data_IF_054490224618
#
_entry.id   IF_054490224618
#
_cell.length_a   1.000
_cell.length_b   1.000
_cell.length_c   1.000
_cell.angle_alpha   90.00
_cell.angle_beta   90.00
_cell.angle_gamma   90.00
#
_symmetry.space_group_name_H-M   'P 1'
#
loop_
_entity.id
_entity.type
_entity.pdbx_description
1 polymer ?
#
# COMPACT_ATOMS: atom_id res chain seq x y z
N UNK A 1 26.35 -12.82 14.44
CA UNK A 1 26.44 -11.21 15.14
C UNK A 1 24.62 -11.10 15.30
N UNK A 2 24.52 -10.37 16.44
CA UNK A 2 23.41 -10.27 17.39
C UNK A 2 22.12 -9.80 15.80
N UNK A 3 20.79 -10.37 16.27
CA UNK A 3 19.61 -10.38 15.62
C UNK A 3 19.16 -8.72 16.32
N UNK A 4 19.89 -7.93 16.73
CA UNK A 4 19.18 -7.01 17.23
C UNK A 4 18.79 -5.66 15.88
N UNK A 5 17.65 -5.25 15.66
CA UNK A 5 17.25 -4.30 14.46
C UNK A 5 17.92 -3.16 15.51
N UNK A 6 18.11 -1.96 14.59
CA UNK A 6 18.53 -0.78 14.83
C UNK A 6 17.01 0.53 14.91
N UNK A 7 16.14 -0.29 13.85
CA UNK A 7 15.37 0.91 13.82
C UNK A 7 14.02 0.12 13.43
N UNK A 8 12.71 0.33 14.27
CA UNK A 8 11.43 0.42 13.20
C UNK A 8 11.80 -0.11 12.41
N UNK A 9 11.87 0.75 11.44
CA UNK A 9 11.98 0.35 9.80
C UNK A 9 12.46 -0.81 9.68
N UNK A 10 13.79 -1.50 10.19
CA UNK A 10 14.41 -2.83 10.18
C UNK A 10 13.36 -4.00 9.90
N UNK A 11 12.21 -3.97 10.56
CA UNK A 11 11.23 -4.73 10.97
C UNK A 11 9.92 -5.22 9.98
N UNK A 12 10.37 -3.89 8.87
CA UNK A 12 9.49 -3.63 7.76
C UNK A 12 9.60 -5.02 6.93
N UNK A 13 8.29 -6.12 6.58
CA UNK A 13 8.41 -6.80 5.61
C UNK A 13 8.68 -8.07 6.44
N UNK A 14 9.14 -9.54 5.36
CA UNK A 14 9.32 -10.89 5.61
C UNK A 14 8.15 -11.34 7.17
N UNK A 15 7.00 -10.53 6.27
CA UNK A 15 5.91 -11.09 7.19
C UNK A 15 5.30 -12.85 7.04
N UNK A 16 4.84 -13.38 7.52
CA UNK A 16 4.37 -15.09 7.31
C UNK A 16 3.26 -15.37 6.51
N UNK A 17 3.02 -16.05 5.52
CA UNK A 17 2.01 -16.65 5.53
C UNK A 17 1.36 -17.50 6.79
N UNK A 18 0.20 -17.59 6.44
CA UNK A 18 -1.06 -18.41 7.07
C UNK A 18 -2.33 -19.19 6.39
N UNK A 19 -1.76 -20.58 6.45
CA UNK A 19 -2.93 -21.18 5.67
C UNK A 19 -4.03 -21.16 6.81
N UNK A 20 -5.13 -20.97 6.00
CA UNK A 20 -6.44 -20.41 6.41
C UNK A 20 -7.49 -21.89 6.29
N UNK A 21 -7.20 -22.95 6.96
CA UNK A 21 -7.66 -23.84 7.21
C UNK A 21 -9.16 -24.46 8.14
N UNK A 22 -9.32 -23.17 8.91
CA UNK A 22 -10.98 -23.29 9.47
C UNK A 22 -11.82 -22.54 8.46
N UNK A 23 -11.05 -21.00 7.61
CA UNK A 23 -11.77 -20.94 6.44
C UNK A 23 -12.31 -21.88 5.18
N UNK A 24 -11.11 -22.70 5.04
CA UNK A 24 -11.52 -23.51 4.01
C UNK A 24 -12.45 -24.66 4.21
N UNK A 25 -12.08 -25.08 5.45
CA UNK A 25 -13.19 -26.03 6.12
C UNK A 25 -14.63 -25.42 6.52
N UNK A 26 -15.14 -24.59 7.06
CA UNK A 26 -16.14 -23.70 6.78
C UNK A 26 -16.63 -23.72 5.35
N UNK A 27 -15.72 -23.56 4.44
CA UNK A 27 -16.89 -23.13 2.99
C UNK A 27 -15.95 -24.19 2.32
N UNK A 28 -16.31 -25.47 3.12
CA UNK A 28 -16.39 -26.95 1.85
C UNK A 28 -15.48 -26.59 0.45
N UNK A 29 -13.86 -26.18 1.01
CA UNK A 29 -12.99 -26.01 -0.08
C UNK A 29 -11.64 -27.34 0.40
N UNK A 30 -11.96 -28.48 -0.26
CA UNK A 30 -11.72 -29.37 -0.27
C UNK A 30 -9.92 -29.63 -1.26
N UNK A 31 -10.35 -28.92 -2.13
CA UNK A 31 -8.82 -29.20 -3.83
C UNK A 31 -8.34 -28.18 -3.85
N UNK A 32 -8.06 -26.93 -2.63
CA UNK A 32 -7.54 -26.00 -2.58
C UNK A 32 -6.53 -25.81 -1.36
N UNK A 33 -5.86 -25.27 -1.17
CA UNK A 33 -5.01 -24.58 -0.30
C UNK A 33 -5.25 -22.78 -0.21
N UNK A 34 -5.59 -22.58 0.82
CA UNK A 34 -5.53 -20.96 0.67
C UNK A 34 -5.17 -20.67 1.73
N UNK A 35 -3.67 -19.54 1.48
CA UNK A 35 -2.86 -18.89 2.14
C UNK A 35 -3.32 -17.42 2.70
N UNK A 36 -2.80 -16.82 3.39
CA UNK A 36 -2.70 -15.79 3.73
C UNK A 36 -1.50 -14.85 4.15
N UNK A 37 -1.20 -13.81 3.24
CA UNK A 37 0.14 -13.35 3.81
C UNK A 37 -0.26 -11.85 4.46
N UNK A 38 0.33 -12.32 5.97
CA UNK A 38 0.07 -11.51 7.23
C UNK A 38 0.67 -10.35 7.15
N UNK A 39 0.21 -8.88 6.24
CA UNK A 39 0.69 -7.74 6.03
C UNK A 39 0.62 -6.61 7.30
N UNK A 40 -0.32 -7.38 7.86
CA UNK A 40 -0.60 -6.51 9.35
C UNK A 40 -0.06 -6.75 10.89
N UNK A 41 1.01 -7.60 10.26
CA UNK A 41 2.17 -7.35 11.01
C UNK A 41 3.37 -6.95 11.00
N UNK A 42 3.50 -6.24 9.76
CA UNK A 42 3.97 -4.74 9.73
C UNK A 42 4.39 -3.87 10.91
N UNK A 43 5.20 -2.96 11.25
CA UNK A 43 5.35 -2.37 12.42
C UNK A 43 3.81 -1.13 12.64
N UNK A 44 3.52 -0.68 11.88
CA UNK A 44 2.75 0.42 11.59
C UNK A 44 1.19 -0.39 10.95
N UNK A 45 1.38 -2.00 11.21
CA UNK A 45 -0.07 -2.64 10.75
C UNK A 45 -0.47 -2.88 9.35
N UNK A 46 -0.06 -2.39 8.03
CA UNK A 46 -0.22 -2.55 7.11
C UNK A 46 1.02 -3.15 5.64
N UNK A 47 0.06 -3.57 4.68
CA UNK A 47 1.04 -3.71 3.74
C UNK A 47 1.89 -2.39 3.17
N UNK A 48 1.45 -1.16 3.68
CA UNK A 48 1.93 -0.58 3.12
C UNK A 48 2.61 0.63 3.67
N UNK A 49 3.39 0.00 5.16
CA UNK A 49 4.28 0.19 5.54
C UNK A 49 5.82 -0.33 4.66
N UNK A 50 5.32 -1.17 3.71
CA UNK A 50 6.78 -1.27 2.30
C UNK A 50 6.81 0.09 1.52
N UNK A 51 5.84 0.11 0.82
CA UNK A 51 5.60 1.12 -0.11
C UNK A 51 6.08 2.86 0.61
N UNK A 52 6.01 2.86 1.95
CA UNK A 52 6.12 3.88 2.76
C UNK A 52 8.00 4.16 2.68
N UNK A 53 8.25 3.18 3.34
CA UNK A 53 9.75 2.97 3.56
C UNK A 53 10.80 2.73 2.25
N UNK A 54 10.30 2.30 0.98
CA UNK A 54 10.60 2.14 -0.05
C UNK A 54 10.47 3.35 -1.49
N UNK A 55 9.63 4.61 -1.07
CA UNK A 55 9.64 5.79 -1.67
C UNK A 55 9.98 6.57 -1.11
N UNK A 56 10.46 6.88 0.55
CA UNK A 56 11.17 7.74 1.09
C UNK A 56 12.61 7.36 0.92
N UNK A 57 13.06 6.13 0.77
CA UNK A 57 14.62 5.25 0.20
C UNK A 57 14.70 5.93 -0.79
N UNK A 58 14.20 5.87 -1.97
CA UNK A 58 14.11 5.64 -3.30
C UNK A 58 14.39 7.78 -3.47
N UNK A 59 13.42 8.50 -2.44
CA UNK A 59 13.47 10.16 -3.11
C UNK A 59 15.18 10.42 -2.36
N UNK A 60 15.08 9.50 -0.87
CA UNK A 60 17.01 9.86 -0.57
C UNK A 60 17.88 9.28 -1.47
N UNK A 61 17.94 8.04 -1.93
CA UNK A 61 19.00 7.75 -3.07
C UNK A 61 18.96 8.88 -4.30
N UNK A 62 17.78 9.06 -4.83
CA UNK A 62 17.79 10.20 -6.08
C UNK A 62 18.13 11.56 -5.42
N UNK A 63 18.75 11.83 -4.13
CA UNK A 63 18.84 12.79 -3.77
C UNK A 63 17.94 14.28 -3.79
N UNK A 64 16.63 14.12 -4.10
CA UNK A 64 15.35 14.50 -4.15
C UNK A 64 14.49 14.92 -2.22
N UNK A 65 15.32 13.55 -1.56
CA UNK A 65 14.52 14.04 -0.01
C UNK A 65 15.81 14.25 0.72
N UNK A 66 16.19 15.29 1.08
CA UNK A 66 17.74 15.80 1.63
C UNK A 66 17.39 15.24 3.54
N UNK A 67 18.02 15.04 4.50
CA UNK A 67 18.35 14.80 5.58
C UNK A 67 17.52 16.46 6.29
N UNK A 68 16.61 15.93 7.21
CA UNK A 68 15.62 17.15 7.74
C UNK A 68 14.87 17.68 6.74
N UNK A 69 14.52 17.30 5.50
CA UNK A 69 13.69 17.54 4.70
C UNK A 69 11.94 17.20 5.39
N UNK A 70 11.08 17.91 4.62
CA UNK A 70 9.66 17.69 4.70
C UNK A 70 9.18 16.74 3.60
N UNK A 71 8.60 15.29 4.40
CA UNK A 71 7.91 15.02 3.61
C UNK A 71 5.97 15.46 3.48
N UNK A 72 5.73 15.36 2.60
CA UNK A 72 4.07 16.08 2.12
C UNK A 72 3.51 14.91 1.62
N UNK A 73 2.49 14.58 2.42
CA UNK A 73 1.81 13.00 1.50
C UNK A 73 -0.24 13.30 1.27
N UNK A 74 -0.75 13.46 0.89
CA UNK A 74 -2.48 13.82 0.70
C UNK A 74 -3.00 11.74 1.04
N UNK A 75 -2.96 12.05 1.89
CA UNK A 75 -3.64 10.72 2.49
C UNK A 75 -4.55 10.52 3.11
N UNK A 76 -5.20 9.83 3.62
CA UNK A 76 -6.47 9.69 4.29
C UNK A 76 -6.16 7.88 5.05
N UNK A 77 -5.64 7.20 4.47
CA UNK A 77 -5.09 5.54 5.16
C UNK A 77 -4.35 5.41 5.07
N UNK A 78 -3.51 3.72 5.08
CA UNK A 78 -2.65 3.55 5.59
C UNK A 78 -1.55 3.74 5.18
N UNK A 79 -1.36 4.26 4.01
CA UNK A 79 0.07 4.56 3.57
C UNK A 79 0.35 6.37 4.48
N UNK A 80 -0.58 6.89 4.87
CA UNK A 80 -0.04 7.60 5.95
C UNK A 80 0.17 7.60 7.11
N UNK A 81 -0.11 6.07 8.01
CA UNK A 81 -0.06 5.93 8.91
C UNK A 81 1.57 5.31 8.41
N UNK A 82 1.73 4.30 7.53
CA UNK A 82 3.01 3.79 7.12
C UNK A 82 4.02 5.35 6.90
N UNK A 83 4.22 6.19 5.95
CA UNK A 83 4.99 7.28 6.24
C UNK A 83 5.16 8.18 7.45
N UNK A 84 4.48 8.31 8.05
CA UNK A 84 3.99 8.85 9.85
C UNK A 84 5.47 7.95 10.58
N UNK A 85 5.33 6.57 10.60
CA UNK A 85 6.28 5.79 11.11
C UNK A 85 7.58 5.58 10.56
N UNK A 86 7.56 5.64 9.63
CA UNK A 86 8.81 5.68 8.74
C UNK A 86 9.81 6.92 9.35
N UNK A 87 8.95 8.04 8.78
CA UNK A 87 9.64 9.41 8.74
C UNK A 87 10.00 9.61 10.40
N UNK A 88 9.21 9.17 11.26
CA UNK A 88 9.48 8.89 12.37
C UNK A 88 10.81 8.23 13.04
N UNK A 89 10.71 6.96 12.40
CA UNK A 89 11.83 5.93 12.97
C UNK A 89 13.35 6.86 11.88
N UNK A 90 13.30 7.92 11.11
CA UNK A 90 14.13 8.19 10.11
C UNK A 90 14.42 9.61 10.53
N UNK A 91 13.99 9.97 11.30
CA UNK A 91 14.10 11.60 11.97
C UNK A 91 13.31 12.47 10.85
N UNK A 92 12.96 12.53 9.99
CA UNK A 92 11.97 13.29 8.83
C UNK A 92 10.54 13.76 9.67
N UNK A 93 10.83 15.13 8.99
CA UNK A 93 9.08 15.60 9.40
C UNK A 93 7.94 15.53 8.68
N UNK A 94 7.11 14.98 9.10
CA UNK A 94 6.13 14.28 7.79
C UNK A 94 4.68 15.21 8.12
N UNK A 95 4.28 16.08 7.34
CA UNK A 95 2.55 16.91 7.04
C UNK A 95 1.70 15.78 5.92
N UNK A 96 0.64 15.60 6.38
CA UNK A 96 -0.50 14.86 5.69
C UNK A 96 -1.68 15.62 5.96
N UNK A 97 -1.68 15.70 4.46
CA UNK A 97 -3.24 16.47 4.03
C UNK A 97 -4.35 15.55 3.84
N UNK A 98 -5.34 15.60 5.01
CA UNK A 98 -6.50 14.51 4.98
C UNK A 98 -7.79 15.68 5.42
N UNK A 99 -8.90 14.74 4.87
CA UNK A 99 -10.48 15.95 4.91
C UNK A 99 -10.72 15.76 6.25
N UNK A 100 -11.57 16.42 6.88
CA UNK A 100 -11.88 16.42 8.12
C UNK A 100 -12.89 15.47 8.51
N UNK A 101 -13.33 15.01 7.94
CA UNK A 101 -14.28 14.11 7.81
C UNK A 101 -13.79 12.41 8.13
N UNK A 102 -12.11 12.45 8.08
CA UNK A 102 -11.77 11.08 8.60
C UNK A 102 -11.75 11.20 9.99
N UNK A 103 -11.81 9.46 10.78
CA UNK A 103 -12.10 9.43 12.23
C UNK A 103 -11.46 9.68 13.09
N UNK A 104 -11.20 10.07 14.20
CA UNK A 104 -10.30 10.97 14.96
C UNK A 104 -9.78 9.37 15.21
N UNK A 105 -9.76 8.84 15.80
CA UNK A 105 -9.00 7.68 15.83
C UNK A 105 -7.53 7.54 14.89
N UNK A 106 -7.66 7.85 13.70
CA UNK A 106 -6.87 7.88 12.53
C UNK A 106 -6.36 8.93 13.02
N UNK A 107 -6.94 10.32 13.12
CA UNK A 107 -5.74 11.44 13.36
C UNK A 107 -4.60 11.50 14.29
N UNK A 108 -5.52 10.68 15.60
CA UNK A 108 -4.79 10.66 16.70
C UNK A 108 -3.79 9.81 16.63
N UNK A 109 -4.02 8.60 15.81
CA UNK A 109 -2.41 7.59 15.30
C UNK A 109 -1.70 8.05 14.87
N UNK A 110 -2.03 8.54 13.74
CA UNK A 110 -1.09 9.64 12.97
C UNK A 110 -0.46 10.74 13.80
N UNK A 111 -0.83 11.41 14.70
CA UNK A 111 -0.43 12.72 15.44
C UNK A 111 1.02 11.32 16.32
N UNK A 112 0.19 10.42 16.87
CA UNK A 112 1.29 9.87 17.99
C UNK A 112 2.34 9.23 17.18
N UNK A 113 2.64 9.09 16.08
CA UNK A 113 3.65 8.59 15.15
C UNK A 113 4.68 10.36 14.94
N UNK A 114 4.10 11.13 15.10
CA UNK A 114 4.31 12.46 15.56
C UNK A 114 3.87 13.41 13.94
N UNK A 115 3.44 12.93 13.20
CA UNK A 115 2.87 13.72 11.81
C UNK A 115 2.12 15.09 12.39
N UNK A 116 2.39 16.00 11.09
CA UNK A 116 1.69 16.81 11.63
C UNK A 116 0.41 16.67 10.23
N UNK A 117 -0.82 17.25 10.79
CA UNK A 117 -2.12 17.26 10.16
C UNK A 117 -2.64 18.14 9.58
N UNK A 118 -3.34 18.69 8.25
CA UNK A 118 -3.77 19.62 8.01
C UNK A 118 -5.23 19.07 7.36
N UNK A 119 -6.28 19.40 8.20
CA UNK A 119 -7.11 19.58 7.45
C UNK A 119 -8.02 20.05 6.69
N UNK A 120 -8.52 19.49 5.77
CA UNK A 120 -9.15 20.15 4.38
C UNK A 120 -10.60 19.85 4.66
N UNK A 121 -11.32 20.41 3.91
CA UNK A 121 -12.71 20.30 3.87
C UNK A 121 -12.91 19.72 3.33
N UNK A 122 -13.91 18.59 3.96
CA UNK A 122 -14.71 17.18 4.05
C UNK A 122 -15.53 17.20 2.51
N UNK A 123 -16.59 18.35 2.32
CA UNK A 123 -16.99 18.75 1.34
C UNK A 123 -15.91 18.08 -0.29
N UNK A 124 -14.98 18.52 -0.52
CA UNK A 124 -13.63 18.14 -1.14
C UNK A 124 -13.06 17.10 -1.41
N UNK A 125 -13.51 16.47 -0.61
CA UNK A 125 -12.77 15.24 0.06
C UNK A 125 -11.73 14.95 -0.52
N UNK A 126 -10.98 13.76 -1.31
CA UNK A 126 -9.20 13.50 -1.39
C UNK A 126 -9.04 14.72 -2.63
N UNK A 127 -9.43 14.98 -3.60
CA UNK A 127 -9.36 16.36 -3.91
C UNK A 127 -8.64 17.36 -3.29
N UNK A 128 -9.35 18.03 -2.75
CA UNK A 128 -9.10 19.37 -1.51
C UNK A 128 -7.49 18.91 -0.90
N UNK A 129 -7.53 17.27 -0.05
CA UNK A 129 -5.94 17.25 0.50
C UNK A 129 -5.37 17.65 -0.90
N UNK A 130 -5.19 17.10 -2.02
CA UNK A 130 -3.84 16.82 -2.90
C UNK A 130 -3.73 18.63 -3.48
N UNK A 131 -4.88 19.22 -3.32
CA UNK A 131 -4.76 20.63 -3.81
C UNK A 131 -3.93 21.63 -2.95
N UNK A 132 -4.04 21.06 -1.36
CA UNK A 132 -3.58 21.70 -0.30
C UNK A 132 -1.90 20.90 0.02
N UNK A 133 -2.11 19.79 -0.35
CA UNK A 133 -0.66 18.97 -0.27
C UNK A 133 0.35 19.60 -1.38
N UNK A 134 0.14 19.83 -2.64
CA UNK A 134 0.29 20.90 -3.63
C UNK A 134 0.83 22.60 -3.02
N UNK A 135 0.25 23.07 -2.56
CA UNK A 135 -0.13 24.44 -2.29
C UNK A 135 0.79 24.30 -1.33
N UNK A 136 1.23 23.32 0.20
CA UNK A 136 2.22 23.22 0.63
C UNK A 136 3.89 23.22 0.33
N UNK A 137 4.09 22.34 -0.92
CA UNK A 137 4.93 21.83 -1.00
C UNK A 137 5.70 23.07 -1.71
N UNK A 138 4.69 24.05 -2.32
CA UNK A 138 5.23 25.20 -2.64
C UNK A 138 5.68 26.30 -2.12
N UNK A 139 4.94 26.19 -0.62
CA UNK A 139 5.12 27.25 0.42
C UNK A 139 6.47 26.24 1.38
N UNK A 140 6.98 25.46 0.96
CA UNK A 140 7.83 24.73 2.43
C UNK A 140 9.29 24.04 1.32
N UNK A 141 10.38 25.21 1.21
CA UNK A 141 11.48 24.54 0.28
C UNK A 141 12.45 23.52 0.52
N UNK A 142 12.25 22.41 -0.59
CA UNK A 142 12.89 21.01 -0.12
C UNK A 142 11.85 20.62 0.12
N UNK A 143 10.37 20.03 0.74
CA UNK A 143 9.32 19.34 1.01
C UNK A 143 9.41 18.54 -0.10
N UNK A 144 9.19 17.33 -0.23
CA UNK A 144 8.61 15.89 -1.06
C UNK A 144 7.98 15.82 -1.08
N UNK A 145 6.75 15.57 -1.94
CA UNK A 145 5.55 14.37 -1.84
C UNK A 145 6.14 13.16 -2.81
N UNK A 146 5.44 12.22 -2.11
CA UNK A 146 6.25 11.14 -2.51
C UNK A 146 5.00 10.23 -3.70
N UNK A 147 3.96 10.46 -3.48
CA UNK A 147 2.82 10.52 -4.78
C UNK A 147 2.47 8.72 -5.04
N UNK A 148 1.96 7.87 -3.99
CA UNK A 148 1.82 6.31 -3.81
C UNK A 148 1.13 5.77 -5.24
N UNK A 149 0.27 7.01 -5.64
CA UNK A 149 -0.41 6.21 -7.10
C UNK A 149 0.39 5.82 -8.60
N UNK A 150 2.05 7.12 -8.21
CA UNK A 150 2.45 7.15 -9.49
C UNK A 150 3.80 6.89 -9.12
N UNK A 151 4.44 6.59 -8.54
CA UNK A 151 5.40 6.33 -8.12
C UNK A 151 6.12 4.97 -7.99
N UNK A 152 7.23 4.89 -9.02
CA UNK A 152 7.61 3.29 -9.58
C UNK A 152 8.23 2.68 -7.88
N UNK A 153 8.87 3.17 -6.88
CA UNK A 153 9.26 2.58 -6.04
C UNK A 153 8.36 1.54 -5.38
N UNK A 154 7.06 1.97 -5.33
CA UNK A 154 5.66 1.43 -5.00
C UNK A 154 5.00 -0.37 -5.63
N UNK A 155 5.61 -0.51 -6.58
CA UNK A 155 5.21 -1.61 -6.98
C UNK A 155 7.02 -2.47 -7.28
N UNK A 156 7.88 -1.70 -7.19
CA UNK A 156 9.14 -2.25 -6.90
C UNK A 156 9.89 -2.85 -5.83
N UNK A 157 8.72 -2.07 -4.92
CA UNK A 157 9.11 -2.86 -3.30
C UNK A 157 9.09 -4.12 -3.38
N UNK A 158 7.03 -4.40 -3.90
CA UNK A 158 6.39 -5.91 -3.93
C UNK A 158 7.28 -6.39 -4.78
N UNK A 159 7.94 -6.26 -5.98
CA UNK A 159 8.79 -7.28 -6.74
C UNK A 159 10.12 -7.15 -5.85
N UNK A 160 10.72 -6.84 -5.35
CA UNK A 160 12.19 -6.89 -5.34
C UNK A 160 11.79 -7.57 -3.27
N UNK A 161 10.63 -7.51 -2.52
CA UNK A 161 10.69 -8.25 -1.49
C UNK A 161 9.34 -8.96 -0.93
N UNK A 162 7.62 -8.47 -1.73
CA UNK A 162 7.03 -9.18 -1.25
C UNK A 162 6.29 -10.66 -1.97
N UNK A 163 6.47 -10.31 -3.51
CA UNK A 163 6.73 -11.49 -4.19
C UNK A 163 7.74 -12.36 -4.27
N UNK A 164 9.47 -12.35 -3.45
CA UNK A 164 10.16 -13.10 -3.05
C UNK A 164 9.62 -13.93 -2.32
N UNK A 165 9.10 -13.43 -1.08
CA UNK A 165 9.14 -13.74 0.12
C UNK A 165 7.82 -14.94 -0.10
N UNK A 166 6.67 -14.44 -0.85
CA UNK A 166 5.38 -15.34 -1.15
C UNK A 166 6.42 -16.58 -1.65
N UNK A 167 7.19 -16.80 -2.65
CA UNK A 167 7.26 -17.83 -3.99
C UNK A 167 8.33 -18.72 -2.75
N UNK A 168 9.17 -17.58 -1.91
CA UNK A 168 10.36 -18.89 -1.21
C UNK A 168 9.28 -19.78 -0.12
N UNK A 169 8.41 -18.69 0.78
CA UNK A 169 7.65 -19.21 1.35
C UNK A 169 6.68 -20.56 1.37
N UNK A 170 6.17 -21.01 -0.23
CA UNK A 170 5.37 -21.81 -0.66
C UNK A 170 6.58 -22.96 -1.50
N UNK A 171 7.76 -22.45 -1.30
CA UNK A 171 8.93 -23.46 -2.00
C UNK A 171 8.25 -23.39 -3.50
N UNK A 172 8.03 -22.48 -4.25
CA UNK A 172 7.43 -22.09 -5.37
C UNK A 172 5.76 -22.55 -5.93
N UNK A 173 5.42 -23.26 -4.94
CA UNK A 173 4.00 -23.80 -5.14
C UNK A 173 3.40 -22.75 -5.05
N UNK A 174 2.83 -21.67 -5.98
CA UNK A 174 1.90 -20.78 -6.55
C UNK A 174 0.81 -21.03 -7.45
N UNK A 175 -0.39 -21.15 -7.64
CA UNK A 175 -1.25 -21.27 -8.43
C UNK A 175 -1.80 -20.00 -8.83
N UNK A 176 -2.66 -19.25 -8.08
CA UNK A 176 -3.35 -18.51 -7.80
C UNK A 176 -2.59 -17.40 -7.05
N UNK A 177 -2.64 -16.23 -7.26
CA UNK A 177 -2.14 -14.90 -6.53
C UNK A 177 -3.49 -13.80 -6.95
N UNK A 178 -3.81 -13.65 -5.01
CA UNK A 178 -4.84 -12.54 -4.96
C UNK A 178 -5.06 -11.27 -4.30
N UNK A 179 -4.76 -10.19 -5.16
CA UNK A 179 -4.85 -9.03 -4.63
C UNK A 179 -5.65 -8.32 -4.83
N UNK A 180 -6.07 -7.30 -3.35
CA UNK A 180 -6.92 -6.05 -3.45
C UNK A 180 -6.41 -4.69 -4.23
N UNK A 181 -6.91 -3.99 -5.16
CA UNK A 181 -6.76 -2.74 -5.91
C UNK A 181 -6.82 -1.64 -5.32
N UNK A 182 -5.88 -1.37 -4.84
CA UNK A 182 -6.19 0.15 -4.14
C UNK A 182 -5.09 1.70 -5.09
N UNK A 183 -3.41 0.91 -5.65
CA UNK A 183 -2.95 1.86 -5.68
C UNK A 183 -2.29 0.96 -6.62
N UNK A 184 -2.51 -0.48 -7.28
CA UNK A 184 -2.29 -1.77 -8.15
C UNK A 184 -0.76 -2.19 -7.94
N UNK A 185 -0.16 -0.97 -6.98
CA UNK A 185 1.57 -1.51 -6.73
C UNK A 185 1.30 -3.24 -5.98
N UNK A 186 0.93 -3.78 -5.40
CA UNK A 186 0.88 -4.94 -4.83
C UNK A 186 0.65 -6.00 -5.81
N UNK A 187 -0.69 -5.96 -6.42
CA UNK A 187 -0.77 -6.59 -7.90
C UNK A 187 0.08 -6.68 -9.00
N UNK A 188 0.44 -5.73 -9.42
CA UNK A 188 1.55 -5.57 -10.61
C UNK A 188 3.04 -6.29 -9.84
N UNK A 189 3.45 -5.40 -8.89
CA UNK A 189 4.59 -6.15 -8.14
C UNK A 189 5.18 -7.19 -8.37
N UNK A 190 4.20 -7.73 -7.10
CA UNK A 190 3.77 -9.19 -6.87
C UNK A 190 3.66 -10.05 -8.71
N UNK A 191 2.60 -9.85 -8.92
CA UNK A 191 2.74 -10.42 -10.49
C UNK A 191 3.72 -10.53 -11.28
N UNK A 192 4.38 -9.36 -11.45
CA UNK A 192 5.46 -9.39 -12.16
C UNK A 192 6.49 -10.53 -11.39
N UNK A 193 6.80 -10.25 -10.17
CA UNK A 193 7.80 -11.40 -10.20
C UNK A 193 7.01 -12.98 -9.96
N UNK A 194 6.03 -13.09 -9.65
CA UNK A 194 5.71 -14.62 -9.82
C UNK A 194 5.51 -14.96 -11.19
N UNK A 195 4.76 -13.92 -12.27
CA UNK A 195 5.05 -14.49 -14.11
C UNK A 195 6.35 -15.19 -14.20
N UNK A 196 7.72 -14.31 -13.54
CA UNK A 196 8.66 -14.69 -13.98
C UNK A 196 9.57 -15.70 -13.61
N UNK A 197 9.07 -16.58 -12.35
CA UNK A 197 9.51 -17.17 -11.62
C UNK A 197 8.55 -18.45 -12.63
N UNK A 198 7.01 -18.57 -12.78
CA UNK A 198 6.57 -19.56 -13.59
C UNK A 198 5.36 -18.56 -14.15
N UNK A 199 5.06 -18.86 -15.68
CA UNK A 199 4.45 -18.06 -16.43
C UNK A 199 2.81 -18.59 -16.29
N UNK A 200 2.45 -19.47 -15.91
CA UNK A 200 1.07 -20.51 -15.41
C UNK A 200 0.61 -19.79 -13.97
N UNK A 201 1.29 -18.99 -13.09
CA UNK A 201 0.49 -18.07 -12.10
C UNK A 201 -0.81 -17.47 -12.56
N UNK A 202 -1.99 -17.71 -12.17
CA UNK A 202 -2.65 -16.91 -12.74
C UNK A 202 -2.60 -15.43 -11.43
N UNK A 203 -3.05 -14.57 -12.07
CA UNK A 203 -2.99 -13.15 -10.95
C UNK A 203 -4.18 -12.33 -11.18
N UNK A 204 -4.89 -12.71 -9.79
CA UNK A 204 -6.54 -12.39 -9.80
C UNK A 204 -6.46 -11.06 -8.89
N UNK A 205 -6.28 -9.40 -9.85
CA UNK A 205 -7.07 -8.06 -8.77
C UNK A 205 -8.62 -7.98 -8.72
N UNK A 206 -8.57 -7.48 -7.12
CA UNK A 206 -10.20 -7.65 -6.37
C UNK A 206 -9.99 -6.20 -6.49
N UNK A 207 -11.58 -5.79 -7.11
CA UNK A 207 -11.89 -4.69 -6.25
C UNK A 207 -13.52 -4.77 -6.36
N UNK A 208 -13.85 -3.90 -5.34
CA UNK A 208 -15.58 -3.22 -5.07
C UNK A 208 -16.57 -3.37 -5.60
N UNK A 209 -17.20 -4.46 -5.92
CA UNK A 209 -18.36 -5.13 -6.87
C UNK A 209 -19.35 -3.78 -7.52
N UNK A 210 -19.11 -2.59 -6.46
CA UNK A 210 -20.35 -1.31 -6.56
C UNK A 210 -19.44 -0.40 -7.05
N UNK A 211 -17.61 -1.08 -7.25
CA UNK A 211 -16.87 0.34 -7.51
C UNK A 211 -16.16 -0.16 -8.75
N UNK A 212 -16.71 -1.24 -9.73
CA UNK A 212 -16.08 -1.95 -10.69
C UNK A 212 -15.19 -0.97 -11.72
N UNK A 213 -14.43 -0.37 -11.14
CA UNK A 213 -13.27 1.17 -12.48
C UNK A 213 -12.60 0.08 -12.98
N UNK A 214 -11.86 -1.01 -12.78
CA UNK A 214 -11.07 -2.01 -13.51
C UNK A 214 -11.65 -2.75 -14.57
N UNK A 215 -12.70 -3.44 -13.96
CA UNK A 215 -13.15 -4.33 -14.63
C UNK A 215 -14.39 -3.71 -16.00
N UNK A 216 -15.40 -2.51 -15.68
CA UNK A 216 -16.43 -1.79 -16.53
C UNK A 216 -15.94 -0.24 -16.66
N UNK A 217 -15.12 0.27 -16.23
CA UNK A 217 -14.86 1.52 -15.98
C UNK A 217 -16.15 2.32 -15.53
N UNK A 218 -16.53 1.92 -14.05
CA UNK A 218 -17.61 2.85 -13.47
C UNK A 218 -17.27 3.12 -12.26
N UNK A 219 -17.04 4.40 -11.28
CA UNK A 219 -16.78 4.40 -10.08
C UNK A 219 -18.47 4.54 -9.21
N UNK A 220 -18.49 3.98 -8.76
CA UNK A 220 -19.39 4.06 -6.83
C UNK A 220 -18.65 4.10 -5.65
N UNK A 221 -19.83 4.05 -5.04
CA UNK A 221 -20.14 4.38 -3.74
C UNK A 221 -19.49 3.01 -2.45
N UNK A 222 -18.54 2.79 -2.07
CA UNK A 222 -18.28 1.71 -1.44
C UNK A 222 -17.79 2.26 0.34
N UNK A 223 -17.41 0.86 0.95
CA UNK A 223 -17.09 0.84 2.37
C UNK A 223 -15.85 0.02 3.04
N UNK A 224 -15.22 -0.78 1.42
CA UNK A 224 -14.32 -1.59 1.45
C UNK A 224 -12.92 -0.24 1.64
N UNK A 225 -11.82 -0.32 2.48
CA UNK A 225 -10.83 0.55 2.98
C UNK A 225 -9.92 0.07 2.37
N UNK A 226 -8.89 1.04 1.76
CA UNK A 226 -7.71 0.15 1.19
C UNK A 226 -7.72 0.09 -0.45
N UNK A 227 -8.79 -0.23 -0.82
CA UNK A 227 -9.17 -0.48 -2.19
C UNK A 227 -10.20 0.39 -2.62
N UNK A 228 -10.26 0.08 -3.98
CA UNK A 228 -11.02 0.93 -4.74
C UNK A 228 -10.92 2.43 -4.81
N UNK A 229 -9.48 2.70 -5.51
CA UNK A 229 -9.79 4.09 -5.47
C UNK A 229 -10.70 5.18 -5.98
N UNK A 230 -11.13 4.71 -6.65
CA UNK A 230 -12.41 5.34 -8.21
C UNK A 230 -11.93 5.77 -9.28
N UNK A 231 -10.79 5.19 -9.34
CA UNK A 231 -9.87 5.76 -10.95
C UNK A 231 -8.89 4.08 -10.98
N UNK A 232 -8.50 4.27 -12.48
CA UNK A 232 -7.58 3.40 -12.94
C UNK A 232 -6.40 3.71 -12.19
N UNK A 233 -5.78 3.03 -11.75
CA UNK A 233 -4.09 3.67 -11.28
C UNK A 233 -3.19 3.33 -12.03
N UNK A 234 -2.71 4.69 -12.50
CA UNK A 234 -1.25 4.36 -13.66
C UNK A 234 -0.55 3.65 -13.00
N UNK A 235 0.24 2.62 -11.83
CA UNK A 235 0.71 2.01 -11.42
C UNK A 235 0.32 0.48 -11.27
N UNK A 236 -1.37 0.24 -11.86
CA UNK A 236 -1.70 -0.48 -12.24
C UNK A 236 -1.72 -1.56 -13.94
N UNK A 237 -0.57 -2.41 -13.76
CA UNK A 237 -0.56 -3.33 -15.19
C UNK A 237 -1.76 -3.78 -15.18
N UNK A 238 -2.74 -3.63 -15.79
CA UNK A 238 -3.94 -4.11 -16.49
C UNK A 238 -3.50 -5.50 -17.01
N UNK A 239 -2.40 -5.43 -17.76
CA UNK A 239 -2.43 -6.34 -18.94
C UNK A 239 -1.59 -7.92 -18.07
N UNK A 240 -0.78 -7.54 -16.74
CA UNK A 240 -0.34 -9.04 -16.26
C UNK A 240 -1.52 -9.51 -15.39
N UNK A 241 -2.48 -8.69 -15.12
CA UNK A 241 -3.90 -9.59 -14.28
C UNK A 241 -4.64 -10.65 -15.24
N UNK A 242 -5.32 -11.63 -15.00
CA UNK A 242 -6.33 -11.89 -15.48
C UNK A 242 -7.42 -11.73 -15.27
N UNK A 243 -8.46 -11.53 -15.87
CA UNK A 243 -9.76 -10.42 -16.38
C UNK A 243 -9.96 -10.30 -14.71
N UNK A 244 -10.14 -9.44 -14.08
CA UNK A 244 -11.00 -8.83 -12.99
C UNK A 244 -12.38 -9.79 -12.52
N UNK A 245 -11.72 -10.13 -11.00
CA UNK A 245 -13.35 -10.98 -10.90
C UNK A 245 -13.55 -10.32 -10.12
N UNK A 246 -15.02 -9.48 -9.67
CA UNK A 246 -15.81 -9.02 -9.09
C UNK A 246 -16.01 -10.09 -7.48
N UNK A 247 -15.31 -9.29 -6.33
CA UNK A 247 -16.01 -10.38 -4.70
C UNK A 247 -17.20 -9.13 -4.66
N UNK A 248 -17.78 -9.81 -4.19
CA UNK A 248 -19.31 -9.78 -3.45
C UNK A 248 -18.46 -9.73 -2.35
N UNK A 249 -18.59 -8.88 -1.60
CA UNK A 249 -18.63 -9.10 0.11
C UNK A 249 -19.85 -8.07 0.65
#
# INVERSE_FOLDING_TARGET
>A
MSDIKQSAADLIGKTPLLQANNYAKKKGIEDAVILTKLEYLNPAGSVKDRIALAMIEDAEKSGKLKPGATIIEPTSGNTGIGLASVAAAKGYRAILTLPDTMSVERRNLLKAYGAELVLTEGAKGMKGAIAKADELAKEIPGSVILGQFVNPANPAVHKATTGPEIWEQTDGKVDIFVAGVGTGGTVTGVGEYLKSQNPDVQIVAVEPATSPVLSEGKSGAHKIQGIGAGFVPDLSLIHISEPTRQAEI
#
